data_IF_154115947334
#
_entry.id   IF_154115947334
#
_cell.length_a   1.000
_cell.length_b   1.000
_cell.length_c   1.000
_cell.angle_alpha   90.00
_cell.angle_beta   90.00
_cell.angle_gamma   90.00
#
_symmetry.space_group_name_H-M   'P 1'
#
loop_
_entity.id
_entity.type
_entity.pdbx_description
1 polymer ?
#
# COMPACT_ATOMS: atom_id res chain seq x y z
N UNK A 1 -36.32 -12.62 26.40
CA UNK A 1 -34.61 -12.17 25.97
C UNK A 1 -34.35 -12.06 24.68
N UNK A 2 -33.98 -10.79 24.04
CA UNK A 2 -33.63 -11.05 22.64
C UNK A 2 -31.81 -11.73 22.94
N UNK A 3 -31.66 -12.64 21.62
CA UNK A 3 -30.65 -12.76 21.24
C UNK A 3 -29.47 -12.40 20.70
N UNK A 4 -28.16 -12.08 21.43
CA UNK A 4 -27.27 -11.36 21.24
C UNK A 4 -26.23 -12.12 20.45
N UNK A 5 -25.97 -12.04 19.48
CA UNK A 5 -24.95 -12.06 18.54
C UNK A 5 -23.64 -11.98 18.37
N UNK A 6 -22.61 -12.62 18.54
CA UNK A 6 -21.06 -11.94 18.29
C UNK A 6 -20.56 -12.71 17.48
N UNK A 7 -19.37 -11.69 16.67
CA UNK A 7 -18.89 -11.82 15.42
C UNK A 7 -17.41 -10.95 15.70
N UNK A 8 -16.91 -11.73 15.52
CA UNK A 8 -15.13 -11.44 15.09
C UNK A 8 -14.53 -11.00 13.75
N UNK A 9 -13.66 -9.92 13.65
CA UNK A 9 -13.00 -8.79 12.82
C UNK A 9 -11.58 -9.56 13.10
N UNK A 10 -10.72 -9.63 11.82
CA UNK A 10 -9.43 -8.95 11.65
C UNK A 10 -9.93 -7.76 11.51
N UNK A 11 -8.69 -7.01 11.98
CA UNK A 11 -7.96 -5.27 11.95
C UNK A 11 -6.80 -5.41 11.48
N UNK A 12 -6.91 -5.08 9.97
CA UNK A 12 -5.31 -4.55 9.59
C UNK A 12 -4.90 -3.39 9.34
N UNK A 13 -3.72 -2.74 9.59
CA UNK A 13 -3.09 -1.33 9.63
C UNK A 13 -3.87 -0.66 10.81
N UNK A 14 -3.34 -1.35 12.00
CA UNK A 14 -3.65 -0.20 13.38
C UNK A 14 -1.90 -0.54 13.36
N UNK A 15 -0.85 0.67 14.52
CA UNK A 15 -0.01 0.89 13.97
C UNK A 15 0.78 1.35 15.47
N UNK A 16 -0.68 1.91 16.39
CA UNK A 16 -0.04 1.78 18.04
C UNK A 16 -1.43 0.99 18.85
N UNK A 17 -1.75 1.17 20.17
CA UNK A 17 -2.86 1.48 20.87
C UNK A 17 -3.37 2.01 21.55
N UNK A 18 -3.41 3.76 20.58
CA UNK A 18 -4.46 4.18 20.43
C UNK A 18 -5.34 4.27 19.11
N UNK A 19 -4.83 3.42 18.31
CA UNK A 19 -5.85 2.78 16.80
C UNK A 19 -7.05 2.50 17.41
N UNK A 20 -6.77 1.29 18.50
CA UNK A 20 -7.95 0.75 18.91
C UNK A 20 -9.37 1.42 19.47
N UNK A 21 -9.35 2.53 19.85
CA UNK A 21 -10.27 3.54 20.09
C UNK A 21 -11.19 4.16 19.13
N UNK A 22 -10.38 4.43 18.13
CA UNK A 22 -11.24 4.90 16.77
C UNK A 22 -11.63 3.80 16.31
N UNK A 23 -11.28 2.58 15.92
CA UNK A 23 -11.87 1.23 15.64
C UNK A 23 -13.14 0.81 16.51
N UNK A 24 -13.04 0.85 17.82
CA UNK A 24 -14.31 0.90 19.03
C UNK A 24 -15.11 1.51 18.44
N UNK A 25 -15.15 3.11 18.65
CA UNK A 25 -16.04 3.82 18.44
C UNK A 25 -16.54 4.16 17.11
N UNK A 26 -16.63 3.85 15.64
CA UNK A 26 -16.87 3.23 14.60
C UNK A 26 -17.50 2.05 14.56
N UNK A 27 -16.81 1.09 15.56
CA UNK A 27 -17.64 -0.15 15.67
C UNK A 27 -19.17 0.18 16.30
N UNK A 28 -18.78 0.66 17.95
CA UNK A 28 -20.17 1.11 18.33
C UNK A 28 -21.08 2.16 17.55
N UNK A 29 -20.66 2.47 16.81
CA UNK A 29 -21.87 3.87 15.83
C UNK A 29 -22.68 2.78 14.95
N UNK A 30 -22.47 1.59 14.52
CA UNK A 30 -22.85 0.48 13.93
C UNK A 30 -24.44 0.33 14.25
N UNK A 31 -25.86 0.55 13.30
CA UNK A 31 -26.77 -0.01 14.43
C UNK A 31 -26.82 -1.38 14.59
N UNK A 32 -27.59 -1.35 15.49
CA UNK A 32 -27.33 -3.06 16.08
C UNK A 32 -26.50 -3.64 17.31
N UNK A 33 -24.83 -2.72 17.09
CA UNK A 33 -23.94 -2.68 18.25
C UNK A 33 -24.37 -2.64 19.43
N UNK A 34 -23.87 -3.18 20.55
CA UNK A 34 -24.47 -3.08 21.97
C UNK A 34 -22.52 -3.35 22.34
N UNK A 35 -21.69 -3.84 22.21
CA UNK A 35 -20.60 -3.76 22.61
C UNK A 35 -19.33 -4.20 21.58
N UNK A 36 -18.48 -3.33 21.36
CA UNK A 36 -17.35 -3.73 20.81
C UNK A 36 -15.86 -3.63 21.53
N UNK A 37 -14.83 -4.27 21.45
CA UNK A 37 -13.64 -4.50 21.96
C UNK A 37 -12.66 -5.00 20.75
N UNK A 38 -11.34 -4.03 20.96
CA UNK A 38 -10.02 -4.09 19.75
C UNK A 38 -9.40 -3.97 20.72
N UNK A 39 -8.29 -5.78 20.17
CA UNK A 39 -7.20 -5.84 20.91
C UNK A 39 -6.37 -5.51 19.50
N UNK A 40 -5.68 -4.83 19.58
CA UNK A 40 -3.93 -4.06 19.54
C UNK A 40 -3.06 -4.76 19.05
N UNK A 41 -2.47 -5.93 19.88
CA UNK A 41 -1.30 -7.37 19.73
C UNK A 41 -2.15 -8.19 18.83
N UNK A 42 -3.05 -8.65 18.96
CA UNK A 42 -3.89 -9.81 18.25
C UNK A 42 -4.60 -9.32 16.71
N UNK A 43 -4.34 -7.76 16.55
CA UNK A 43 -5.35 -7.80 15.39
C UNK A 43 -6.34 -7.87 15.12
N UNK A 44 -7.43 -7.97 16.53
CA UNK A 44 -8.75 -8.32 16.28
C UNK A 44 -9.53 -7.36 17.29
N UNK A 45 -10.82 -7.36 16.35
CA UNK A 45 -11.82 -6.62 16.93
C UNK A 45 -13.41 -7.84 17.71
N UNK A 46 -13.64 -8.00 19.10
CA UNK A 46 -14.88 -8.50 18.55
C UNK A 46 -16.14 -7.66 19.09
N UNK A 47 -17.51 -7.94 18.31
CA UNK A 47 -18.42 -6.95 18.31
C UNK A 47 -20.03 -7.60 19.22
N UNK A 48 -20.43 -7.59 19.74
CA UNK A 48 -21.84 -8.29 20.27
C UNK A 48 -22.82 -7.59 20.36
N UNK A 49 -24.33 -7.88 19.66
CA UNK A 49 -25.14 -6.97 19.65
C UNK A 49 -26.36 -7.38 18.70
N UNK A 50 -27.04 -7.16 18.08
CA UNK A 50 -28.63 -7.61 18.00
C UNK A 50 -29.00 -7.41 16.27
N UNK A 51 -29.14 -8.88 15.44
CA UNK A 51 -29.05 -8.09 13.91
C UNK A 51 -27.48 -7.52 13.33
N UNK A 52 -26.87 -8.18 13.94
CA UNK A 52 -25.67 -7.04 13.57
C UNK A 52 -25.14 -7.38 11.97
N UNK A 53 -24.85 -6.71 11.13
CA UNK A 53 -24.91 -6.32 9.68
C UNK A 53 -23.03 -6.77 9.33
N UNK A 54 -22.46 -7.79 9.09
CA UNK A 54 -21.04 -7.63 9.01
C UNK A 54 -20.49 -6.81 7.89
N UNK A 55 -21.40 -6.91 7.10
CA UNK A 55 -20.72 -6.08 5.59
C UNK A 55 -20.56 -4.68 6.39
N UNK A 56 -21.72 -4.15 7.16
CA UNK A 56 -21.74 -2.67 7.49
C UNK A 56 -20.62 -2.22 8.73
N UNK A 57 -20.09 -3.55 9.31
CA UNK A 57 -19.22 -3.51 10.28
C UNK A 57 -17.79 -3.36 9.84
N UNK A 58 -17.58 -4.62 8.58
CA UNK A 58 -15.99 -4.11 7.70
C UNK A 58 -16.28 -2.59 7.14
N UNK A 59 -17.18 -2.29 6.45
CA UNK A 59 -17.87 -0.71 5.90
C UNK A 59 -17.31 0.08 6.87
N UNK A 60 -17.37 0.29 8.54
CA UNK A 60 -17.67 1.44 9.21
C UNK A 60 -15.45 1.28 9.46
N UNK A 61 -15.11 -0.01 9.79
CA UNK A 61 -13.29 0.02 9.90
C UNK A 61 -13.21 0.47 8.56
N UNK A 62 -13.10 0.33 7.58
CA UNK A 62 -12.56 0.60 6.57
C UNK A 62 -12.90 2.10 5.96
N UNK A 63 -13.97 2.62 6.46
CA UNK A 63 -14.11 4.02 6.39
C UNK A 63 -12.69 4.95 7.19
N UNK A 64 -12.64 4.25 8.66
CA UNK A 64 -11.15 4.74 8.81
C UNK A 64 -10.07 4.69 8.56
N UNK A 65 -9.99 4.20 6.69
CA UNK A 65 -8.61 3.80 6.32
C UNK A 65 -8.02 2.44 6.99
N UNK A 66 -8.46 1.30 7.62
CA UNK A 66 -8.04 0.13 8.43
C UNK A 66 -8.75 -0.65 7.54
N UNK A 67 -7.81 -2.15 7.35
CA UNK A 67 -8.55 -3.20 6.23
C UNK A 67 -9.71 -3.89 7.53
N UNK A 68 -10.54 -5.01 7.31
CA UNK A 68 -11.49 -5.54 8.20
C UNK A 68 -12.07 -6.40 7.13
N UNK A 69 -11.45 -8.27 7.60
CA UNK A 69 -12.32 -9.59 7.16
C UNK A 69 -13.07 -9.86 8.57
N UNK A 70 -14.00 -10.66 8.50
CA UNK A 70 -15.08 -11.59 9.24
C UNK A 70 -14.06 -12.73 9.43
N UNK A 71 -13.97 -12.89 10.58
CA UNK A 71 -13.57 -14.23 11.38
C UNK A 71 -14.31 -15.66 11.87
N UNK A 72 -14.08 -16.43 11.11
CA UNK A 72 -15.14 -17.48 11.36
C UNK A 72 -14.53 -18.21 12.96
N UNK A 73 -14.53 -17.92 13.75
CA UNK A 73 -14.48 -18.34 15.20
C UNK A 73 -15.66 -17.84 16.28
N UNK A 74 -16.65 -17.07 15.73
CA UNK A 74 -17.81 -17.08 16.32
C UNK A 74 -19.17 -16.90 15.55
N UNK A 75 -18.94 -17.53 14.30
CA UNK A 75 -20.76 -17.75 13.24
C UNK A 75 -21.51 -18.82 14.30
N UNK A 76 -22.76 -18.13 14.73
CA UNK A 76 -24.10 -18.70 14.72
C UNK A 76 -25.28 -18.69 13.80
N UNK A 77 -24.89 -19.62 12.80
CA UNK A 77 -26.27 -20.45 11.84
C UNK A 77 -27.54 -19.73 10.86
N UNK A 78 -27.45 -19.84 10.30
CA UNK A 78 -28.67 -20.13 9.52
C UNK A 78 -29.12 -18.69 8.77
N UNK A 79 -30.22 -18.37 7.70
CA UNK A 79 -30.10 -19.67 6.37
C UNK A 79 -30.64 -19.26 5.31
N UNK A 80 -30.53 -19.97 4.50
CA UNK A 80 -30.08 -19.87 2.37
C UNK A 80 -31.44 -18.99 2.14
N UNK A 81 -31.61 -19.24 0.86
CA UNK A 81 -32.05 -18.64 -0.31
C UNK A 81 -32.12 -17.72 -1.22
N UNK A 82 -31.83 -17.73 -2.49
CA UNK A 82 -32.18 -18.86 -3.28
C UNK A 82 -31.70 -18.18 -4.73
N UNK A 83 -31.93 -19.19 -6.28
CA UNK A 83 -31.40 -19.22 -7.29
C UNK A 83 -32.30 -18.59 -7.97
N UNK A 84 -32.09 -17.20 -9.14
CA UNK A 84 -33.17 -17.25 -10.16
C UNK A 84 -32.46 -18.46 -11.60
N UNK A 85 -33.82 -18.99 -12.23
CA UNK A 85 -33.92 -20.30 -12.92
C UNK A 85 -33.58 -19.81 -14.40
N UNK A 86 -33.98 -20.37 -15.31
CA UNK A 86 -33.51 -20.85 -16.42
C UNK A 86 -33.71 -19.98 -17.26
N UNK A 87 -34.87 -19.09 -17.42
CA UNK A 87 -35.24 -18.39 -18.36
C UNK A 87 -34.90 -16.85 -18.59
N UNK A 88 -33.83 -16.68 -17.84
CA UNK A 88 -33.17 -15.35 -18.77
C UNK A 88 -32.55 -15.49 -19.90
N UNK A 89 -32.46 -15.98 -20.38
CA UNK A 89 -31.22 -16.85 -21.40
C UNK A 89 -31.79 -16.34 -22.84
N UNK A 90 -33.28 -16.25 -22.86
CA UNK A 90 -33.59 -16.09 -24.60
C UNK A 90 -33.94 -14.50 -24.81
N UNK A 91 -33.82 -13.81 -23.69
CA UNK A 91 -34.20 -12.61 -24.18
C UNK A 91 -32.63 -11.85 -24.75
N UNK A 92 -31.63 -12.26 -24.68
CA UNK A 92 -30.50 -11.62 -24.86
C UNK A 92 -30.17 -12.10 -26.13
N UNK A 93 -30.22 -12.57 -27.03
CA UNK A 93 -30.26 -12.96 -28.24
C UNK A 93 -30.65 -12.10 -29.81
N UNK A 94 -31.22 -10.86 -28.77
CA UNK A 94 -31.65 -9.77 -29.97
C UNK A 94 -31.16 -8.80 -29.92
N UNK A 95 -30.17 -8.11 -29.32
CA UNK A 95 -29.58 -6.79 -29.42
C UNK A 95 -27.86 -7.40 -30.15
N UNK A 96 -28.01 -7.20 -31.04
CA UNK A 96 -26.62 -7.10 -31.70
C UNK A 96 -25.93 -6.00 -31.17
N UNK A 97 -25.05 -6.03 -30.57
CA UNK A 97 -23.88 -4.78 -30.44
C UNK A 97 -22.62 -5.91 -29.70
N UNK A 98 -21.52 -6.46 -30.30
CA UNK A 98 -20.61 -7.32 -29.85
C UNK A 98 -19.47 -6.04 -29.31
N UNK A 99 -19.53 -5.97 -28.13
CA UNK A 99 -18.74 -5.97 -27.24
C UNK A 99 -18.21 -6.97 -26.76
N UNK A 100 -16.49 -7.31 -26.60
CA UNK A 100 -15.68 -8.22 -26.35
C UNK A 100 -15.81 -8.31 -24.91
N UNK A 101 -16.92 -9.12 -24.07
CA UNK A 101 -16.75 -9.23 -23.04
C UNK A 101 -15.45 -10.08 -22.70
N UNK A 102 -14.64 -9.67 -21.96
CA UNK A 102 -13.69 -10.47 -21.18
C UNK A 102 -14.09 -11.10 -20.13
N UNK A 103 -13.93 -12.54 -19.91
CA UNK A 103 -14.62 -13.38 -18.94
C UNK A 103 -13.95 -12.55 -17.37
N UNK A 104 -14.91 -12.67 -16.81
CA UNK A 104 -14.83 -11.83 -14.98
C UNK A 104 -12.90 -12.94 -14.30
N UNK A 105 -11.70 -12.31 -15.07
CA UNK A 105 -10.78 -12.63 -14.66
C UNK A 105 -10.16 -11.89 -13.37
N UNK A 106 -9.20 -12.31 -12.71
CA UNK A 106 -8.63 -10.97 -12.06
C UNK A 106 -7.91 -9.51 -12.99
N UNK A 107 -8.27 -8.46 -12.72
CA UNK A 107 -7.91 -7.25 -13.17
C UNK A 107 -6.46 -7.69 -13.19
N UNK A 108 -5.05 -7.36 -14.71
CA UNK A 108 -3.70 -6.71 -14.69
C UNK A 108 -3.77 -5.60 -15.05
N UNK A 109 -3.01 -5.07 -13.76
CA UNK A 109 -2.62 -3.48 -13.84
C UNK A 109 -1.54 -3.39 -13.49
N UNK A 110 -0.40 -3.08 -15.18
CA UNK A 110 1.00 -2.71 -15.38
C UNK A 110 1.20 -0.95 -14.61
N UNK A 111 2.54 -1.17 -13.98
CA UNK A 111 2.97 -0.24 -13.53
C UNK A 111 4.73 0.52 -14.10
N UNK A 112 4.60 1.65 -14.02
CA UNK A 112 5.80 2.05 -14.74
C UNK A 112 6.41 2.80 -13.79
N UNK A 113 7.78 2.31 -13.19
CA UNK A 113 8.51 2.98 -11.91
C UNK A 113 8.17 1.70 -10.63
N UNK A 114 9.10 2.25 -9.88
CA UNK A 114 8.91 2.03 -8.34
C UNK A 114 9.22 3.13 -7.47
N UNK A 115 9.16 4.16 -7.69
CA UNK A 115 8.81 4.95 -6.60
C UNK A 115 7.43 5.07 -5.39
N UNK A 116 7.45 6.25 -4.45
CA UNK A 116 6.68 5.95 -3.85
C UNK A 116 5.02 6.24 -4.23
N UNK A 117 4.65 6.64 -4.70
CA UNK A 117 3.43 6.77 -6.23
C UNK A 117 2.95 5.54 -6.31
N UNK A 118 4.29 4.60 -7.02
CA UNK A 118 3.62 3.18 -8.08
C UNK A 118 3.98 2.02 -6.89
N UNK A 119 4.57 2.21 -5.83
CA UNK A 119 4.17 1.21 -4.54
C UNK A 119 3.55 1.20 -3.61
N UNK A 120 2.79 2.64 -3.38
CA UNK A 120 1.45 2.43 -2.92
C UNK A 120 0.24 2.45 -3.92
N UNK A 121 0.40 2.36 -5.34
CA UNK A 121 -0.78 1.91 -6.14
C UNK A 121 -0.66 0.44 -6.16
N UNK A 122 0.77 -0.19 -6.26
CA UNK A 122 0.62 -1.43 -6.78
C UNK A 122 0.02 -2.15 -5.39
N UNK A 123 0.54 -1.45 -3.97
CA UNK A 123 -0.45 -2.25 -2.92
C UNK A 123 -1.49 -2.27 -2.82
N UNK A 124 -1.95 -1.05 -3.17
CA UNK A 124 -3.86 -0.79 -3.28
C UNK A 124 -3.92 -1.02 -4.48
N UNK A 125 -3.48 -1.62 -5.36
CA UNK A 125 -4.07 -2.68 -6.49
C UNK A 125 -4.41 -4.20 -6.23
N UNK A 126 -3.49 -4.65 -5.39
CA UNK A 126 -2.83 -6.17 -4.90
C UNK A 126 -3.96 -6.17 -3.97
N UNK A 127 -4.12 -5.25 -2.57
CA UNK A 127 -5.47 -5.46 -1.49
C UNK A 127 -7.16 -5.77 -2.00
N UNK A 128 -7.23 -4.80 -3.31
CA UNK A 128 -8.65 -4.90 -4.25
C UNK A 128 -8.58 -6.21 -5.40
N UNK A 129 -7.23 -6.86 -4.94
CA UNK A 129 -7.54 -8.22 -5.58
C UNK A 129 -7.08 -8.26 -6.84
N UNK A 130 -6.72 -6.63 -7.50
CA UNK A 130 -5.48 -6.69 -8.82
C UNK A 130 -4.64 -7.97 -9.06
N UNK A 131 -3.85 -8.57 -10.07
CA UNK A 131 -2.98 -8.96 -10.71
C UNK A 131 -2.12 -7.79 -10.88
N UNK A 132 -0.55 -7.60 -10.25
CA UNK A 132 0.42 -5.83 -10.26
C UNK A 132 1.65 -6.79 -11.44
N UNK A 133 1.70 -6.38 -12.41
CA UNK A 133 3.16 -5.95 -12.95
C UNK A 133 4.23 -4.73 -12.36
N UNK A 134 4.69 -4.51 -11.73
CA UNK A 134 5.69 -3.13 -11.60
C UNK A 134 6.82 -3.44 -12.28
N UNK A 135 7.34 -2.59 -12.84
CA UNK A 135 8.37 -2.68 -14.07
C UNK A 135 9.68 -1.26 -13.65
N UNK A 136 10.42 -2.10 -13.56
CA UNK A 136 11.64 -0.96 -12.96
C UNK A 136 13.02 -1.35 -13.93
N UNK A 137 13.70 0.09 -14.03
CA UNK A 137 14.57 0.04 -15.06
C UNK A 137 16.29 0.11 -13.77
N UNK A 138 15.99 0.87 -13.10
CA UNK A 138 17.24 0.92 -11.90
C UNK A 138 17.22 0.63 -10.36
N UNK A 139 17.49 1.38 -9.42
CA UNK A 139 17.71 1.18 -8.39
C UNK A 139 15.97 0.97 -7.65
N UNK A 140 15.27 0.22 -6.57
CA UNK A 140 14.39 0.21 -6.19
C UNK A 140 13.95 1.37 -5.40
N UNK A 141 12.40 2.08 -5.62
CA UNK A 141 12.38 2.75 -4.18
C UNK A 141 12.65 4.43 -4.87
N UNK A 142 12.70 4.27 -6.24
CA UNK A 142 12.92 6.28 -6.98
C UNK A 142 13.90 6.80 -6.46
N UNK A 143 13.38 8.12 -6.66
CA UNK A 143 13.74 9.12 -5.97
C UNK A 143 13.97 9.53 -4.64
N UNK A 144 12.58 9.22 -3.67
CA UNK A 144 12.51 9.27 -2.65
C UNK A 144 13.56 8.56 -1.73
N UNK A 145 13.46 7.69 -1.53
CA UNK A 145 14.94 6.76 -0.87
C UNK A 145 16.56 6.66 -1.60
N UNK A 146 16.23 6.89 -2.48
CA UNK A 146 17.75 6.48 -2.87
C UNK A 146 18.67 7.80 -3.34
N UNK A 147 17.87 8.79 -3.80
CA UNK A 147 18.53 9.76 -3.97
C UNK A 147 18.15 11.58 -3.82
N UNK A 148 16.95 11.32 -2.74
CA UNK A 148 15.83 12.42 -2.30
C UNK A 148 16.15 12.57 -0.96
N UNK A 149 14.79 12.89 -0.73
CA UNK A 149 14.06 13.35 0.64
C UNK A 149 15.44 12.02 2.02
N UNK A 150 15.32 11.18 1.20
CA UNK A 150 15.67 10.34 2.68
C UNK A 150 17.30 10.52 3.06
N UNK A 151 18.46 11.24 1.89
CA UNK A 151 19.62 11.09 2.18
C UNK A 151 20.11 12.39 2.28
N UNK A 152 19.23 13.61 1.64
CA UNK A 152 19.19 15.01 1.74
C UNK A 152 18.84 15.20 3.43
N UNK A 153 18.05 14.60 4.20
CA UNK A 153 17.02 15.18 5.59
C UNK A 153 18.36 14.91 6.39
N UNK A 154 18.83 13.17 6.26
CA UNK A 154 19.92 12.80 6.40
C UNK A 154 21.51 13.69 7.10
N UNK A 155 21.74 14.32 5.66
CA UNK A 155 22.86 15.38 5.57
C UNK A 155 22.76 16.56 6.30
N UNK A 156 20.95 17.16 5.86
CA UNK A 156 20.99 18.47 6.38
C UNK A 156 20.90 18.65 8.21
N UNK A 157 20.51 17.13 8.78
CA UNK A 157 20.84 16.99 10.02
C UNK A 157 21.69 16.91 10.61
N UNK A 158 23.17 16.45 9.71
CA UNK A 158 24.14 16.65 10.07
C UNK A 158 25.37 17.83 9.88
N UNK A 159 24.89 18.73 8.98
CA UNK A 159 24.80 19.64 8.76
C UNK A 159 24.54 20.96 9.67
N UNK A 160 22.81 20.68 10.19
CA UNK A 160 22.45 21.18 11.68
C UNK A 160 23.32 20.88 12.87
N UNK A 161 23.54 20.03 13.40
CA UNK A 161 24.65 19.51 14.43
C UNK A 161 25.88 20.08 14.72
N UNK A 162 26.59 20.13 12.80
CA UNK A 162 28.09 21.22 12.97
C UNK A 162 28.34 22.67 12.99
N UNK A 163 26.76 23.18 13.15
CA UNK A 163 26.13 24.52 12.97
C UNK A 163 26.07 24.79 14.42
N UNK A 164 25.33 24.12 14.85
CA UNK A 164 24.86 24.10 16.61
C UNK A 164 26.02 23.49 17.51
N UNK A 165 27.22 22.88 17.04
CA UNK A 165 28.52 22.93 17.33
C UNK A 165 29.37 24.04 17.42
N UNK A 166 29.06 25.01 16.17
CA UNK A 166 29.90 25.97 15.54
C UNK A 166 29.39 27.14 16.79
N UNK A 167 27.93 27.37 16.88
CA UNK A 167 27.57 28.42 17.44
C UNK A 167 25.89 28.33 17.89
N UNK A 168 25.64 28.81 18.99
CA UNK A 168 24.30 28.81 19.97
C UNK A 168 24.01 29.97 20.36
N UNK A 169 22.61 29.99 20.55
CA UNK A 169 22.00 31.28 21.57
C UNK A 169 22.48 31.10 22.94
N UNK A 170 23.39 30.13 23.29
CA UNK A 170 23.98 29.71 24.89
C UNK A 170 25.50 29.92 24.75
N UNK A 171 26.09 30.41 24.10
CA UNK A 171 27.64 30.25 23.73
C UNK A 171 28.32 30.81 25.21
N UNK A 172 27.44 32.06 25.82
CA UNK A 172 27.89 32.84 27.30
C UNK A 172 27.95 31.59 27.89
N UNK A 173 27.52 31.17 28.12
CA UNK A 173 27.26 30.21 29.19
C UNK A 173 27.64 28.67 28.63
N UNK A 174 28.18 27.87 27.27
CA UNK A 174 28.55 26.98 27.01
C UNK A 174 29.46 27.10 25.92
N UNK A 175 30.95 26.23 25.99
CA UNK A 175 31.56 26.98 25.40
C UNK A 175 30.94 25.73 24.03
N UNK A 176 31.49 26.40 22.14
CA UNK A 176 31.58 26.11 21.01
C UNK A 176 32.59 25.91 20.70
N UNK A 177 32.89 24.43 19.89
CA UNK A 177 33.81 24.40 19.21
C UNK A 177 33.87 23.72 17.86
N UNK A 178 33.84 24.32 16.85
CA UNK A 178 33.80 23.87 15.31
C UNK A 178 34.57 22.82 15.58
N UNK A 179 33.61 21.68 14.71
CA UNK A 179 34.17 20.45 14.71
C UNK A 179 34.53 19.80 13.25
N UNK A 180 35.69 18.89 13.17
CA UNK A 180 36.07 18.52 12.10
C UNK A 180 35.08 17.49 11.25
N UNK A 181 34.78 17.58 10.42
CA UNK A 181 33.69 16.90 9.76
C UNK A 181 33.75 15.97 8.89
N UNK A 182 34.14 14.70 9.06
CA UNK A 182 34.77 13.56 8.45
C UNK A 182 33.10 12.99 7.52
N UNK A 183 33.44 13.63 6.18
CA UNK A 183 32.31 13.79 5.14
C UNK A 183 32.21 12.14 4.64
N UNK A 184 33.37 11.06 4.47
CA UNK A 184 32.70 9.87 3.96
C UNK A 184 32.46 8.84 5.05
N UNK A 185 32.62 9.41 6.76
CA UNK A 185 31.65 8.62 7.75
C UNK A 185 30.36 9.03 7.50
N UNK A 186 30.16 10.06 7.59
CA UNK A 186 28.63 10.74 7.16
C UNK A 186 28.05 10.31 5.84
N UNK A 187 28.84 10.40 5.20
CA UNK A 187 28.21 9.31 3.67
C UNK A 187 27.75 7.79 4.12
N UNK A 188 28.53 7.35 4.38
CA UNK A 188 28.76 5.26 4.79
C UNK A 188 27.14 5.46 6.14
N UNK A 189 27.00 6.44 6.83
CA UNK A 189 26.08 6.13 7.69
C UNK A 189 24.78 6.78 6.65
N UNK A 190 25.11 7.58 6.01
CA UNK A 190 23.94 8.13 5.31
C UNK A 190 23.18 6.67 4.16
N UNK A 191 24.40 6.22 3.68
CA UNK A 191 24.26 5.18 2.30
C UNK A 191 23.63 3.81 3.30
N UNK A 192 23.74 3.96 4.38
CA UNK A 192 23.77 2.44 5.13
C UNK A 192 22.05 2.66 6.03
N UNK A 193 21.42 3.81 5.90
CA UNK A 193 20.28 4.22 6.45
C UNK A 193 19.08 3.87 4.73
N UNK A 194 20.01 4.69 4.18
CA UNK A 194 19.26 4.52 2.45
C UNK A 194 18.86 2.90 2.23
N UNK A 195 20.25 2.68 2.33
CA UNK A 195 20.00 0.73 2.14
C UNK A 195 18.65 -0.13 2.92
N UNK A 196 19.03 0.45 3.79
CA UNK A 196 17.80 -0.07 5.47
C UNK A 196 16.56 0.09 5.00
N UNK A 197 16.23 1.27 4.62
CA UNK A 197 14.77 1.70 4.20
C UNK A 197 14.48 1.31 2.93
N UNK A 198 15.36 0.86 1.85
CA UNK A 198 14.95 0.30 0.54
C UNK A 198 14.95 -0.81 1.00
N UNK A 199 15.48 -1.62 1.34
CA UNK A 199 14.66 -3.08 1.66
C UNK A 199 13.84 -2.79 2.15
N UNK A 200 13.43 -2.26 3.47
CA UNK A 200 12.58 -2.55 4.55
C UNK A 200 11.21 -2.25 3.94
N UNK A 201 10.92 -0.99 3.47
CA UNK A 201 10.02 -0.23 2.54
C UNK A 201 9.46 -0.19 1.07
N UNK A 202 10.48 -1.23 0.64
CA UNK A 202 10.24 -1.40 -0.93
C UNK A 202 10.35 -2.97 -1.35
N UNK A 203 11.84 -3.42 -0.93
CA UNK A 203 11.91 -4.87 -1.57
C UNK A 203 11.32 -5.68 -1.05
N UNK A 204 11.60 -5.73 0.38
CA UNK A 204 10.85 -7.12 1.17
C UNK A 204 9.54 -6.86 1.05
N UNK A 205 8.33 -5.75 0.93
CA UNK A 205 7.65 -6.08 0.44
C UNK A 205 6.51 -5.87 -0.73
N UNK A 206 7.69 -5.82 -1.63
CA UNK A 206 7.59 -6.02 -3.10
C UNK A 206 7.61 -7.84 -3.19
N UNK A 207 8.52 -8.59 -2.46
CA UNK A 207 9.09 -9.73 -2.33
C UNK A 207 8.10 -10.41 -2.23
N UNK A 208 7.25 -10.17 -0.96
CA UNK A 208 6.36 -10.91 0.23
C UNK A 208 4.63 -11.00 -0.67
N UNK A 209 4.77 -10.18 -1.53
CA UNK A 209 3.22 -9.99 -2.25
C UNK A 209 3.17 -10.92 -3.51
N UNK A 210 2.82 -12.04 -2.86
CA UNK A 210 2.15 -12.96 -4.36
C UNK A 210 1.70 -11.99 -5.65
N UNK A 211 0.87 -11.36 -5.62
CA UNK A 211 0.13 -10.43 -6.09
C UNK A 211 0.38 -9.80 -7.14
N UNK A 212 2.29 -9.18 -6.38
CA UNK A 212 2.65 -7.92 -7.70
C UNK A 212 4.12 -8.74 -7.90
N UNK A 213 3.86 -9.03 -9.33
CA UNK A 213 5.33 -9.08 -10.10
C UNK A 213 6.07 -7.91 -10.05
N UNK A 214 7.39 -7.68 -10.06
CA UNK A 214 8.05 -7.12 -10.26
C UNK A 214 9.50 -7.47 -11.81
N UNK A 215 9.15 -6.66 -13.03
CA UNK A 215 9.98 -6.80 -13.81
C UNK A 215 11.12 -6.01 -13.85
N UNK A 216 12.19 -6.39 -14.16
CA UNK A 216 13.64 -5.10 -14.26
C UNK A 216 13.28 -5.08 -15.82
N UNK A 217 13.89 -3.37 -16.53
CA UNK A 217 13.55 -3.35 -17.39
C UNK A 217 13.44 -2.08 -17.90
N UNK A 218 13.21 -1.34 -19.12
CA UNK A 218 13.19 0.00 -19.50
C UNK A 218 11.94 -0.38 -20.26
N UNK A 219 10.32 0.63 -19.72
CA UNK A 219 8.78 -0.03 -20.46
C UNK A 219 8.62 1.21 -21.25
N UNK A 220 8.26 1.35 -22.53
CA UNK A 220 7.66 1.81 -23.07
C UNK A 220 6.18 1.03 -23.91
N UNK A 221 5.35 2.13 -24.05
CA UNK A 221 4.09 1.83 -24.71
C UNK A 221 4.11 1.11 -26.21
N UNK A 222 3.60 0.00 -26.21
CA UNK A 222 3.63 -0.84 -27.92
C UNK A 222 2.19 0.08 -28.47
N UNK A 223 1.02 0.43 -27.79
CA UNK A 223 -0.36 0.01 -27.70
C UNK A 223 -1.07 0.66 -26.83
N UNK A 224 -2.12 1.43 -26.52
CA UNK A 224 -3.26 1.47 -25.77
C UNK A 224 -3.07 -0.40 -24.56
N UNK A 225 -3.04 -0.62 -24.53
CA UNK A 225 -3.20 -2.08 -23.89
C UNK A 225 -1.63 -3.08 -23.60
N UNK A 226 -0.54 -2.36 -24.11
CA UNK A 226 0.24 -3.47 -24.36
C UNK A 226 1.49 -2.85 -23.89
N UNK A 227 2.73 -2.86 -23.46
CA UNK A 227 4.04 -2.36 -22.80
C UNK A 227 4.77 -3.55 -23.50
N UNK A 228 6.00 -2.49 -24.31
CA UNK A 228 7.41 -3.32 -24.50
C UNK A 228 8.34 -3.06 -23.39
N UNK A 229 8.72 -4.39 -22.67
CA UNK A 229 9.98 -3.81 -21.55
C UNK A 229 11.69 -4.77 -22.18
N UNK A 230 12.29 -3.91 -21.98
CA UNK A 230 13.71 -3.94 -22.50
C UNK A 230 14.52 -4.55 -21.17
N UNK A 231 14.89 -5.56 -21.24
CA UNK A 231 16.10 -5.99 -19.81
C UNK A 231 17.32 -5.16 -19.93
N UNK A 232 18.05 -5.54 -18.95
CA UNK A 232 19.61 -4.74 -19.49
C UNK A 232 20.37 -5.24 -20.39
N UNK A 233 19.82 -6.69 -20.44
CA UNK A 233 20.62 -7.89 -21.04
C UNK A 233 20.39 -7.77 -22.76
N UNK A 234 19.64 -6.47 -22.84
CA UNK A 234 19.21 -6.35 -24.41
C UNK A 234 17.74 -7.36 -24.75
N UNK A 235 17.30 -8.15 -23.86
CA UNK A 235 15.68 -9.04 -24.10
C UNK A 235 14.91 -7.99 -24.05
N UNK A 236 13.92 -8.52 -25.15
CA UNK A 236 12.65 -7.69 -24.85
C UNK A 236 11.15 -8.68 -24.21
N UNK A 237 10.69 -7.92 -23.75
CA UNK A 237 9.11 -8.93 -23.57
C UNK A 237 7.92 -8.14 -23.70
N UNK A 238 6.61 -8.60 -23.65
CA UNK A 238 5.81 -7.84 -24.33
C UNK A 238 4.90 -8.02 -22.45
N UNK A 239 4.12 -6.85 -22.59
CA UNK A 239 3.41 -6.97 -21.10
C UNK A 239 2.20 -6.39 -21.52
N UNK A 240 1.43 -7.54 -21.76
CA UNK A 240 -0.38 -6.63 -22.06
C UNK A 240 -0.72 -6.39 -20.59
N UNK A 241 -2.02 -5.46 -20.67
CA UNK A 241 -2.69 -4.78 -19.10
C UNK A 241 -3.76 -4.48 -19.31
N UNK A 242 -4.66 -3.95 -18.43
CA UNK A 242 -5.75 -3.92 -18.16
C UNK A 242 -6.10 -2.20 -18.00
N UNK A 243 -5.10 -2.04 -17.12
CA UNK A 243 -4.58 -0.54 -16.69
C UNK A 243 -3.49 -0.14 -17.02
N UNK A 244 -3.06 1.02 -16.71
CA UNK A 244 -1.58 0.91 -16.85
C UNK A 244 -1.57 2.40 -15.79
N UNK A 245 -0.67 2.52 -14.72
CA UNK A 245 -0.03 3.56 -14.21
C UNK A 245 1.47 4.23 -14.80
N UNK A 246 1.48 5.15 -15.38
CA UNK A 246 2.96 5.39 -15.41
C UNK A 246 3.30 6.35 -14.24
N UNK A 247 4.18 6.15 -13.54
CA UNK A 247 4.63 6.29 -11.97
C UNK A 247 6.78 6.65 -12.46
N UNK A 248 6.85 7.22 -13.21
CA UNK A 248 8.10 6.74 -13.70
C UNK A 248 9.13 8.27 -13.27
N UNK A 249 8.28 9.05 -12.89
CA UNK A 249 9.14 10.46 -11.78
C UNK A 249 9.78 11.35 -12.48
N UNK A 250 11.23 12.11 -12.00
CA UNK A 250 11.24 12.87 -12.79
C UNK A 250 12.57 12.95 -12.41
N UNK A 251 13.79 13.94 -13.31
CA UNK A 251 15.14 14.00 -13.75
C UNK A 251 15.61 15.60 -13.30
N UNK A 252 16.73 15.47 -13.14
CA UNK A 252 17.47 16.76 -12.72
C UNK A 252 17.56 17.41 -14.38
N UNK A 253 17.21 18.84 -14.14
CA UNK A 253 17.05 19.48 -15.55
C UNK A 253 18.61 19.90 -15.73
N UNK A 254 19.20 20.61 -16.78
CA UNK A 254 20.51 20.72 -17.59
C UNK A 254 20.51 21.80 -18.23
N UNK A 255 20.43 23.16 -17.97
CA UNK A 255 20.42 24.04 -18.62
C UNK A 255 21.28 24.28 -20.21
N UNK A 256 21.06 24.75 -20.88
CA UNK A 256 21.61 24.74 -22.20
C UNK A 256 23.22 25.37 -22.40
#
# INVERSE_FOLDING_TARGET
MQELNEVGLSVAGMTCPSCTRHVEDALLAVPGVTRAAVDYPSNKAQVTGNRLDVSALVAAVGALGYGATPTDEFESKERSVEQPGLLGKAAQWLSGERAVEKPAGQLHVAIIGTGGAAVAAALKAAENGARVTLIERGTIGGTCVNVGCVPSKIMIRAAHIAHLRRESPFDVGLSATPPVVLRDRLLAQQQARVDELRHAKYESILESNPSINLVRGSARFKDGQTLIVEAAEGDTREVAFDRCLIATGASAAIPP
#
